data_IF_545328367700
#
_entry.id   IF_545328367700
#
_cell.length_a   1.000
_cell.length_b   1.000
_cell.length_c   1.000
_cell.angle_alpha   90.00
_cell.angle_beta   90.00
_cell.angle_gamma   90.00
#
_symmetry.space_group_name_H-M   'P 1'
#
loop_
_entity.id
_entity.type
_entity.pdbx_description
1 polymer ?
#
# COMPACT_ATOMS: atom_id res chain seq x y z
N UNK A 1 -22.08 5.92 -6.22
CA UNK A 1 -20.99 7.20 -6.68
C UNK A 1 -19.69 6.28 -6.72
N UNK A 2 -19.16 6.44 -7.90
CA UNK A 2 -17.53 5.87 -7.86
C UNK A 2 -16.74 6.58 -7.18
N UNK A 3 -15.40 5.83 -7.09
CA UNK A 3 -14.85 7.32 -6.20
C UNK A 3 -14.01 7.99 -7.20
N UNK A 4 -13.63 8.96 -7.11
CA UNK A 4 -13.37 10.47 -7.55
C UNK A 4 -11.73 10.42 -7.38
N UNK A 5 -11.53 10.72 -8.59
CA UNK A 5 -9.74 10.36 -8.78
C UNK A 5 -9.24 12.07 -9.85
N UNK A 6 -8.48 12.97 -9.23
CA UNK A 6 -8.06 13.93 -10.28
C UNK A 6 -6.53 12.83 -10.97
N UNK A 7 -6.43 13.07 -12.12
CA UNK A 7 -5.61 12.63 -13.41
C UNK A 7 -5.10 13.70 -13.75
N UNK A 8 -3.37 14.03 -14.12
CA UNK A 8 -3.28 15.27 -14.84
C UNK A 8 -2.07 14.68 -15.52
N UNK A 9 -1.95 15.17 -16.78
CA UNK A 9 -0.97 14.81 -18.04
C UNK A 9 -0.15 16.80 -18.45
N UNK A 10 0.52 16.35 -18.77
CA UNK A 10 1.01 17.88 -19.36
C UNK A 10 1.13 17.87 -21.04
N UNK A 11 1.22 19.23 -21.30
CA UNK A 11 1.42 19.81 -22.68
C UNK A 11 2.60 19.33 -23.40
N UNK A 12 3.16 19.19 -24.48
CA UNK A 12 4.28 18.86 -24.65
C UNK A 12 5.33 20.41 -24.99
N UNK A 13 6.69 19.60 -24.73
CA UNK A 13 7.48 20.45 -24.39
C UNK A 13 8.75 19.84 -24.85
N UNK A 14 9.65 21.50 -24.85
CA UNK A 14 11.34 21.12 -25.45
C UNK A 14 10.91 20.83 -27.08
N UNK A 15 11.57 20.03 -27.35
CA UNK A 15 11.09 19.99 -28.56
C UNK A 15 10.41 18.89 -29.17
N UNK A 16 9.92 18.24 -28.10
CA UNK A 16 8.54 17.19 -28.18
C UNK A 16 7.29 17.52 -29.11
N UNK A 17 6.30 17.11 -30.20
CA UNK A 17 5.30 17.59 -30.72
C UNK A 17 4.22 16.65 -29.74
N UNK A 18 4.24 16.00 -29.26
CA UNK A 18 3.59 15.01 -28.60
C UNK A 18 3.73 14.90 -26.83
N UNK A 19 2.87 14.80 -26.20
CA UNK A 19 3.34 14.25 -24.78
C UNK A 19 2.32 13.45 -24.72
N UNK A 20 3.05 11.71 -24.20
CA UNK A 20 1.97 10.56 -24.07
C UNK A 20 1.67 10.68 -22.46
N UNK A 21 1.91 11.47 -21.63
CA UNK A 21 0.97 12.00 -20.46
C UNK A 21 -0.29 12.50 -20.61
N UNK A 22 -0.05 13.57 -21.59
CA UNK A 22 -1.40 14.84 -22.07
C UNK A 22 -2.30 13.66 -22.59
N UNK A 23 -1.76 12.45 -24.19
CA UNK A 23 -2.75 11.68 -24.77
C UNK A 23 -3.64 10.54 -23.89
N UNK A 24 -2.61 10.14 -22.69
CA UNK A 24 -3.55 9.29 -22.08
C UNK A 24 -4.65 9.66 -21.19
N UNK A 25 -4.07 11.11 -20.56
CA UNK A 25 -4.98 11.89 -19.38
C UNK A 25 -6.36 12.29 -20.30
N UNK A 26 -6.11 12.85 -21.72
CA UNK A 26 -7.40 13.09 -22.61
C UNK A 26 -7.76 11.40 -22.97
N UNK A 27 -7.43 10.81 -23.15
CA UNK A 27 -8.48 9.17 -23.63
C UNK A 27 -9.20 9.33 -22.19
N UNK A 28 -8.64 9.05 -21.22
CA UNK A 28 -9.07 8.99 -19.73
C UNK A 28 -10.21 10.07 -18.90
N UNK A 29 -10.44 10.84 -19.88
CA UNK A 29 -11.59 12.09 -19.46
C UNK A 29 -12.67 11.53 -19.68
N UNK A 30 -13.33 11.56 -18.34
CA UNK A 30 -14.42 11.38 -18.05
C UNK A 30 -14.94 10.04 -18.07
N UNK A 31 -13.91 9.17 -17.97
CA UNK A 31 -14.06 8.07 -17.50
C UNK A 31 -14.64 8.14 -16.57
N UNK A 32 -15.61 7.25 -16.22
CA UNK A 32 -16.57 6.54 -14.94
C UNK A 32 -17.50 5.12 -15.35
N UNK A 33 -16.49 4.26 -15.37
CA UNK A 33 -16.51 3.04 -15.15
C UNK A 33 -15.93 2.05 -13.94
N UNK A 34 -16.22 0.89 -13.72
CA UNK A 34 -15.33 -0.27 -13.30
C UNK A 34 -13.94 -0.61 -13.94
N UNK A 35 -13.37 -1.17 -12.97
CA UNK A 35 -11.83 -1.07 -13.18
C UNK A 35 -11.77 -2.28 -12.73
N UNK A 36 -11.43 -3.40 -13.00
CA UNK A 36 -10.94 -4.90 -13.00
C UNK A 36 -9.41 -4.68 -12.92
N UNK A 37 -8.65 -5.37 -11.31
CA UNK A 37 -7.20 -5.85 -11.23
C UNK A 37 -6.65 -6.65 -11.34
N UNK A 38 -8.01 -7.87 -12.08
CA UNK A 38 -7.45 -9.17 -11.78
C UNK A 38 -6.79 -10.31 -10.38
N UNK A 39 -6.87 -11.16 -10.40
CA UNK A 39 -6.43 -11.75 -9.12
C UNK A 39 -5.41 -11.38 -8.06
N UNK A 40 -5.04 -11.52 -7.30
CA UNK A 40 -4.32 -11.09 -6.28
C UNK A 40 -3.06 -12.11 -6.76
N UNK A 41 -2.19 -11.51 -6.48
CA UNK A 41 -0.44 -11.63 -6.65
C UNK A 41 0.12 -12.19 -5.23
N UNK A 42 -0.24 -11.64 -4.34
CA UNK A 42 0.40 -12.20 -3.10
C UNK A 42 -0.50 -12.15 -1.56
N UNK A 43 0.04 -12.32 -0.65
CA UNK A 43 -0.50 -12.47 0.49
C UNK A 43 -1.13 -10.95 1.11
N UNK A 44 -0.30 -9.60 0.44
CA UNK A 44 -0.83 -8.54 0.37
C UNK A 44 -1.74 -7.66 -0.72
N UNK A 45 -3.15 -7.47 -0.84
CA UNK A 45 -3.68 -7.45 -1.85
C UNK A 45 -4.60 -6.09 -1.91
N UNK A 46 -5.53 -5.57 -3.13
CA UNK A 46 -6.20 -4.07 -2.92
C UNK A 46 -7.88 -4.90 -2.26
N UNK A 47 -9.01 -4.47 -1.04
CA UNK A 47 -9.73 -4.47 -1.16
C UNK A 47 -10.83 -5.24 -1.56
N UNK A 48 -11.03 -4.50 -2.68
CA UNK A 48 -11.79 -4.75 -3.83
C UNK A 48 -11.12 -5.53 -5.06
N UNK A 49 -11.40 -6.09 -6.26
CA UNK A 49 -10.57 -6.26 -7.17
C UNK A 49 -11.79 -5.70 -8.18
N UNK A 50 -12.82 -5.16 -8.11
CA UNK A 50 -13.27 -4.50 -9.00
C UNK A 50 -14.19 -3.13 -7.94
N UNK A 51 -13.85 -2.18 -8.81
CA UNK A 51 -13.77 -0.49 -8.39
C UNK A 51 -14.40 0.15 -9.68
N UNK A 52 -15.54 1.28 -8.77
CA UNK A 52 -16.29 2.54 -9.70
C UNK A 52 -15.43 3.35 -9.57
N UNK A 53 -14.55 3.94 -10.94
CA UNK A 53 -13.95 5.21 -10.39
C UNK A 53 -14.18 5.92 -11.38
N UNK A 54 -14.50 7.38 -11.10
CA UNK A 54 -14.91 8.35 -11.99
C UNK A 54 -13.17 9.64 -12.13
N UNK A 55 -12.91 9.75 -13.07
CA UNK A 55 -11.88 10.61 -13.09
C UNK A 55 -12.18 11.98 -13.68
N UNK A 56 -11.21 12.99 -13.03
CA UNK A 56 -11.34 14.17 -13.86
C UNK A 56 -9.92 14.42 -13.89
N UNK A 57 -9.98 15.18 -15.24
CA UNK A 57 -8.56 14.79 -15.56
C UNK A 57 -8.17 16.44 -16.26
N UNK A 58 -6.89 16.96 -15.95
CA UNK A 58 -6.56 18.51 -16.36
C UNK A 58 -5.25 18.09 -17.07
N UNK A 59 -5.16 18.83 -17.87
CA UNK A 59 -3.63 19.41 -18.95
C UNK A 59 -3.17 20.47 -17.68
N UNK A 60 -1.71 20.06 -17.45
CA UNK A 60 -1.18 21.55 -16.86
C UNK A 60 -0.11 21.82 -17.96
N UNK A 61 0.51 22.73 -18.45
CA UNK A 61 1.53 24.06 -18.65
C UNK A 61 2.35 23.21 -18.04
N UNK A 62 3.47 23.20 -19.08
CA UNK A 62 4.93 23.09 -18.69
C UNK A 62 5.65 24.61 -17.92
N UNK A 63 5.07 24.83 -17.19
CA UNK A 63 5.26 26.27 -16.41
C UNK A 63 5.47 26.33 -15.21
N UNK A 64 5.24 27.54 -14.27
CA UNK A 64 5.13 27.85 -12.99
C UNK A 64 3.67 27.73 -12.75
N UNK A 65 2.73 27.97 -13.84
CA UNK A 65 1.53 28.03 -13.37
C UNK A 65 0.74 26.65 -13.42
N UNK A 66 1.31 26.10 -14.37
CA UNK A 66 1.13 24.54 -14.83
C UNK A 66 1.29 24.02 -13.51
N UNK A 67 2.13 23.98 -12.42
CA UNK A 67 3.00 23.24 -11.31
C UNK A 67 2.48 24.11 -10.07
N UNK A 68 1.23 24.84 -10.46
CA UNK A 68 1.12 25.06 -9.15
C UNK A 68 -0.69 25.28 -9.27
N UNK A 69 -1.09 24.68 -10.19
CA UNK A 69 -2.52 24.54 -10.44
C UNK A 69 -3.52 23.45 -9.42
N UNK A 70 -2.84 22.20 -9.16
CA UNK A 70 -3.22 21.33 -8.60
C UNK A 70 -2.99 21.66 -6.99
N UNK A 71 -1.66 22.11 -6.33
CA UNK A 71 -2.26 22.65 -5.10
C UNK A 71 -2.97 23.98 -4.68
N UNK A 72 -2.65 24.86 -5.48
CA UNK A 72 -4.08 26.15 -5.60
C UNK A 72 -5.13 25.42 -5.42
N UNK A 73 -5.71 24.56 -6.22
CA UNK A 73 -7.14 23.79 -6.31
C UNK A 73 -7.45 23.40 -4.85
N UNK A 74 -6.25 22.64 -3.71
CA UNK A 74 -6.83 21.87 -2.65
C UNK A 74 -6.93 23.08 -1.53
N UNK A 75 -6.01 23.90 -1.98
CA UNK A 75 -6.44 25.06 -0.72
C UNK A 75 -7.84 25.96 -1.10
N UNK A 76 -8.73 25.55 -2.28
CA UNK A 76 -9.56 26.46 -2.19
C UNK A 76 -10.88 26.38 -1.58
N UNK A 77 -11.85 26.53 -1.06
CA UNK A 77 -13.13 26.51 0.16
C UNK A 77 -14.03 25.55 -0.11
N UNK A 78 -14.00 26.02 -1.58
CA UNK A 78 -15.06 25.23 -2.24
C UNK A 78 -15.28 24.57 -3.02
N UNK A 79 -13.77 23.53 -2.83
CA UNK A 79 -13.36 22.53 -3.62
C UNK A 79 -13.54 21.28 -3.35
N UNK A 80 -14.67 20.71 -3.79
CA UNK A 80 -14.54 19.21 -3.30
C UNK A 80 -13.29 18.18 -3.75
N UNK A 81 -12.83 17.67 -2.68
CA UNK A 81 -11.34 17.08 -2.52
C UNK A 81 -11.53 15.58 -3.23
N UNK A 82 -11.08 14.95 -4.18
CA UNK A 82 -10.62 13.72 -4.63
C UNK A 82 -10.21 13.17 -3.62
N UNK A 83 -10.83 11.24 -4.04
CA UNK A 83 -9.80 10.39 -2.89
C UNK A 83 -8.41 9.95 -3.45
N UNK A 84 -8.38 10.41 -4.60
CA UNK A 84 -6.56 10.17 -4.96
C UNK A 84 -6.15 11.58 -5.98
N UNK A 85 -5.04 11.82 -6.31
CA UNK A 85 -4.34 12.92 -7.17
C UNK A 85 -3.12 11.77 -7.96
N UNK A 86 -3.58 12.07 -8.89
CA UNK A 86 -2.41 10.96 -9.93
C UNK A 86 -1.77 12.12 -10.67
N UNK A 87 -0.78 12.42 -10.85
CA UNK A 87 0.31 13.33 -11.51
C UNK A 87 0.91 12.01 -12.91
N UNK A 88 0.44 12.01 -14.31
CA UNK A 88 1.37 11.78 -15.05
C UNK A 88 2.27 12.39 -15.94
N UNK A 89 3.09 11.88 -16.29
CA UNK A 89 4.84 12.87 -16.47
C UNK A 89 5.19 11.91 -18.12
N UNK A 90 5.73 12.83 -18.80
CA UNK A 90 6.64 11.74 -19.57
C UNK A 90 8.02 12.12 -19.50
N UNK A 91 8.41 10.74 -19.58
CA UNK A 91 9.82 10.53 -19.29
C UNK A 91 10.74 9.14 -20.47
N UNK A 92 11.20 10.92 -21.31
CA UNK A 92 11.85 9.95 -22.71
C UNK A 92 13.28 8.95 -22.68
N UNK A 93 13.86 8.86 -21.15
CA UNK A 93 14.73 7.79 -20.83
C UNK A 93 14.66 6.79 -20.50
N UNK A 94 12.95 6.67 -19.80
CA UNK A 94 12.92 5.54 -19.04
C UNK A 94 12.05 4.55 -19.92
N UNK A 95 12.18 3.21 -20.01
CA UNK A 95 11.98 2.21 -20.83
C UNK A 95 10.74 1.53 -20.12
N UNK A 96 10.41 1.47 -18.75
CA UNK A 96 9.37 1.32 -17.78
C UNK A 96 8.03 2.43 -17.33
N UNK A 97 7.21 2.36 -16.76
CA UNK A 97 6.12 2.95 -16.11
C UNK A 97 6.74 2.75 -14.86
N UNK A 98 7.12 4.02 -13.94
CA UNK A 98 7.95 4.46 -13.11
C UNK A 98 6.98 4.90 -12.14
N UNK A 99 6.44 4.64 -11.23
CA UNK A 99 5.90 5.11 -9.49
C UNK A 99 6.85 6.22 -8.63
N UNK A 100 6.54 6.83 -8.41
CA UNK A 100 7.49 8.32 -7.94
C UNK A 100 6.90 8.42 -6.54
N UNK A 101 7.97 7.72 -5.48
CA UNK A 101 7.98 7.66 -4.08
C UNK A 101 8.43 8.38 -3.49
N UNK A 102 8.86 9.57 -4.21
CA UNK A 102 9.75 10.55 -3.48
C UNK A 102 9.62 12.34 -4.31
N UNK A 103 9.18 13.32 -3.62
CA UNK A 103 9.62 14.31 -4.38
C UNK A 103 10.67 15.79 -4.09
N UNK A 104 11.62 16.30 -4.38
CA UNK A 104 12.93 16.97 -4.12
C UNK A 104 12.68 18.40 -3.79
N UNK A 105 12.96 19.14 -2.92
CA UNK A 105 12.52 20.70 -2.59
C UNK A 105 13.14 21.67 -3.59
N UNK A 106 13.90 20.71 -4.63
CA UNK A 106 14.84 21.18 -5.68
C UNK A 106 14.65 21.66 -7.12
N UNK A 107 15.27 22.56 -7.70
CA UNK A 107 15.28 23.21 -9.10
C UNK A 107 16.19 22.90 -9.80
N UNK A 108 16.55 22.27 -11.24
CA UNK A 108 17.50 21.88 -11.79
C UNK A 108 17.27 21.70 -13.40
N UNK A 109 16.81 22.53 -13.44
CA UNK A 109 16.05 22.47 -15.75
C UNK A 109 17.50 22.44 -16.04
N UNK A 110 17.61 21.16 -16.75
CA UNK A 110 18.60 21.15 -17.84
C UNK A 110 17.56 21.69 -19.18
N UNK A 111 16.63 22.27 -19.48
CA UNK A 111 16.29 22.93 -20.90
C UNK A 111 14.96 23.92 -19.85
N UNK A 112 14.74 24.65 -20.86
CA UNK A 112 13.74 25.97 -20.29
C UNK A 112 12.41 24.97 -20.71
N UNK A 113 11.82 25.47 -19.57
CA UNK A 113 10.36 25.24 -19.70
C UNK A 113 9.35 26.14 -20.80
N UNK A 114 7.78 25.57 -20.88
CA UNK A 114 7.22 26.88 -22.32
C UNK A 114 7.23 28.04 -22.17
N UNK A 115 7.87 28.79 -21.00
CA UNK A 115 7.57 30.19 -20.75
C UNK A 115 8.81 30.25 -20.60
N UNK A 116 10.15 29.87 -21.13
CA UNK A 116 11.68 30.31 -20.87
C UNK A 116 12.18 30.49 -19.68
N UNK A 117 11.48 29.96 -18.31
CA UNK A 117 12.25 30.01 -16.94
C UNK A 117 12.93 28.70 -17.51
N UNK A 118 14.19 29.01 -17.27
CA UNK A 118 15.29 27.93 -16.63
C UNK A 118 16.61 27.76 -15.17
N UNK A 119 15.76 27.36 -14.56
CA UNK A 119 16.58 27.20 -13.01
C UNK A 119 17.54 26.21 -12.96
N UNK A 120 18.92 26.88 -12.86
CA UNK A 120 20.16 26.00 -12.29
C UNK A 120 20.58 25.41 -11.16
N UNK A 121 19.56 26.18 -10.31
CA UNK A 121 19.95 25.51 -9.00
C UNK A 121 19.16 26.39 -8.18
N UNK A 122 18.11 25.89 -7.72
CA UNK A 122 17.35 26.46 -6.57
C UNK A 122 16.55 25.71 -6.05
N UNK A 123 15.43 26.26 -4.46
CA UNK A 123 14.50 25.64 -3.61
C UNK A 123 12.96 25.54 -4.51
N UNK A 124 11.93 24.59 -4.66
CA UNK A 124 10.72 24.85 -4.75
C UNK A 124 9.63 25.68 -3.89
N UNK A 125 10.27 25.46 -2.43
CA UNK A 125 9.99 26.48 -1.67
C UNK A 125 11.03 26.89 -0.44
N UNK A 126 10.03 27.26 0.09
CA UNK A 126 11.16 27.87 1.81
C UNK A 126 10.56 26.99 2.99
N UNK A 127 10.04 25.83 2.61
CA UNK A 127 9.85 24.66 3.32
C UNK A 127 11.01 24.00 4.04
N UNK A 128 10.56 23.64 5.11
CA UNK A 128 11.96 23.27 6.09
C UNK A 128 12.26 21.38 5.53
N UNK A 129 11.38 20.67 4.62
CA UNK A 129 11.20 19.54 4.57
C UNK A 129 12.46 19.72 2.76
N UNK A 130 13.54 18.95 2.97
CA UNK A 130 14.15 19.11 1.46
C UNK A 130 13.52 17.56 1.05
N UNK A 131 12.80 16.99 1.24
CA UNK A 131 12.40 15.63 0.46
C UNK A 131 11.16 15.81 0.94
N UNK A 132 10.01 15.19 0.14
CA UNK A 132 8.33 14.59 0.68
C UNK A 132 8.41 13.18 0.01
N UNK A 133 7.49 12.51 0.69
CA UNK A 133 7.32 11.23 0.49
C UNK A 133 5.79 11.31 -0.42
N UNK A 134 5.91 10.18 -1.19
CA UNK A 134 4.25 9.65 -2.05
C UNK A 134 3.25 9.35 -0.45
N UNK A 135 2.40 10.25 -0.65
CA UNK A 135 0.83 9.41 0.50
C UNK A 135 0.31 8.34 -0.11
N UNK A 136 0.66 7.76 -1.65
CA UNK A 136 -0.08 6.83 -2.33
C UNK A 136 0.45 5.53 -1.49
N UNK A 137 0.03 4.38 -1.60
CA UNK A 137 0.26 3.08 -0.93
C UNK A 137 0.86 2.34 -1.80
N UNK A 138 2.28 2.81 -1.82
CA UNK A 138 3.40 2.41 -3.07
C UNK A 138 4.24 0.81 -2.55
N UNK A 139 3.86 0.19 -1.20
CA UNK A 139 4.01 -1.06 -0.95
C UNK A 139 3.05 -1.98 -1.41
N UNK A 140 1.72 -1.56 -1.31
CA UNK A 140 0.67 -1.99 -2.53
C UNK A 140 0.70 -2.09 -3.59
N UNK A 141 1.03 -0.91 -4.03
CA UNK A 141 1.22 -1.04 -5.49
C UNK A 141 2.29 -2.11 -5.95
N UNK A 142 3.45 -2.07 -5.34
CA UNK A 142 4.19 -2.88 -5.86
C UNK A 142 3.94 -4.62 -5.70
N UNK A 143 3.01 -4.40 -4.43
CA UNK A 143 2.96 -6.16 -4.23
C UNK A 143 1.69 -6.36 -5.41
N UNK A 144 0.99 -5.48 -5.82
CA UNK A 144 -0.35 -5.86 -6.94
C UNK A 144 1.00 -5.89 -8.27
N UNK A 145 2.10 -5.08 -8.82
CA UNK A 145 2.50 -5.67 -9.89
C UNK A 145 3.75 -6.32 -9.57
N UNK A 146 3.56 -7.18 -8.60
CA UNK A 146 4.84 -7.51 -8.40
C UNK A 146 5.39 -9.13 -9.87
N UNK A 147 4.46 -9.55 -10.19
CA UNK A 147 4.85 -10.08 -11.59
C UNK A 147 5.23 -8.93 -12.80
N UNK A 148 4.94 -7.74 -13.08
CA UNK A 148 4.47 -6.61 -13.98
C UNK A 148 6.07 -6.32 -14.54
N UNK A 149 6.92 -6.35 -15.12
CA UNK A 149 8.52 -5.86 -15.47
C UNK A 149 8.21 -4.54 -16.14
N UNK A 150 6.84 -3.91 -16.96
CA UNK A 150 6.73 -2.49 -17.28
C UNK A 150 6.27 -1.55 -15.98
N UNK A 151 6.80 -1.96 -14.61
CA UNK A 151 6.57 -0.79 -13.95
C UNK A 151 7.49 -1.22 -12.68
N UNK A 152 8.11 0.03 -12.35
CA UNK A 152 9.26 0.20 -11.44
C UNK A 152 8.77 1.20 -10.27
N UNK A 153 9.49 0.97 -9.19
CA UNK A 153 9.34 2.03 -7.83
C UNK A 153 10.77 2.85 -8.13
N UNK A 154 10.41 4.55 -8.55
CA UNK A 154 11.55 5.47 -8.54
C UNK A 154 11.32 5.92 -7.46
N UNK A 155 12.99 6.38 -7.06
CA UNK A 155 13.48 7.03 -5.60
C UNK A 155 13.57 9.03 -6.65
N UNK A 156 13.29 8.83 -7.65
CA UNK A 156 13.96 10.33 -8.14
C UNK A 156 13.50 10.72 -9.25
N UNK A 157 12.07 11.78 -8.98
CA UNK A 157 11.53 12.00 -10.37
C UNK A 157 11.85 13.19 -11.32
N UNK A 158 13.45 13.37 -10.77
CA UNK A 158 14.14 14.58 -11.39
C UNK A 158 13.89 15.96 -10.64
N UNK A 159 14.50 16.89 -11.39
CA UNK A 159 13.97 18.39 -10.67
C UNK A 159 13.79 19.47 -11.75
N UNK A 160 12.86 18.80 -12.54
CA UNK A 160 12.02 19.75 -13.88
C UNK A 160 10.53 19.96 -13.28
N UNK A 161 9.96 20.54 -13.75
CA UNK A 161 8.37 20.66 -13.35
C UNK A 161 7.49 19.97 -13.06
N UNK A 162 8.12 18.54 -13.26
CA UNK A 162 7.48 17.30 -12.77
C UNK A 162 7.38 17.01 -11.45
N UNK A 163 8.61 17.53 -10.93
CA UNK A 163 9.56 17.39 -9.21
C UNK A 163 8.65 18.40 -8.86
N UNK A 164 8.55 19.36 -9.19
CA UNK A 164 7.92 21.04 -9.18
C UNK A 164 6.54 20.83 -8.63
N UNK A 165 5.51 20.61 -9.65
CA UNK A 165 4.37 19.71 -9.20
C UNK A 165 4.11 18.71 -7.99
N UNK A 166 4.47 17.74 -7.82
CA UNK A 166 4.43 16.47 -7.52
C UNK A 166 4.80 17.30 -5.84
N UNK A 167 6.07 17.62 -5.53
CA UNK A 167 6.65 18.43 -4.32
C UNK A 167 5.35 19.07 -3.68
N UNK A 168 4.71 20.54 -4.79
CA UNK A 168 4.15 21.31 -4.20
C UNK A 168 2.29 20.70 -4.02
N UNK A 169 1.93 19.58 -4.36
CA UNK A 169 0.79 19.03 -4.29
C UNK A 169 0.95 18.40 -2.88
N UNK A 170 1.99 17.48 -3.17
CA UNK A 170 2.02 16.94 -1.23
C UNK A 170 2.18 17.74 -0.50
N UNK A 171 3.23 19.04 -0.58
CA UNK A 171 3.13 20.39 0.42
C UNK A 171 1.86 20.44 0.81
N UNK A 172 0.99 20.58 -0.06
CA UNK A 172 -0.54 21.31 0.32
C UNK A 172 -1.41 20.20 0.55
N UNK A 173 -1.73 19.21 0.59
CA UNK A 173 -1.98 17.51 0.93
C UNK A 173 -1.98 17.77 2.64
N UNK A 174 -0.13 18.18 2.76
CA UNK A 174 0.10 18.13 4.43
C UNK A 174 -0.19 19.11 5.23
N UNK A 175 -0.31 20.77 4.81
CA UNK A 175 -0.23 22.26 5.23
C UNK A 175 -1.75 21.88 5.72
N UNK A 176 -2.92 21.30 4.45
CA UNK A 176 -4.38 21.66 4.64
C UNK A 176 -5.01 20.59 5.38
N UNK A 177 -3.76 19.67 6.18
CA UNK A 177 -4.74 18.07 6.58
C UNK A 177 -5.71 17.83 5.75
N UNK A 178 -5.72 17.37 4.49
CA UNK A 178 -6.07 16.97 3.65
C UNK A 178 -6.61 15.50 3.67
N UNK A 179 -7.84 15.06 4.46
CA UNK A 179 -8.11 13.28 4.32
C UNK A 179 -8.68 13.15 3.30
N UNK A 180 -8.87 11.92 3.06
CA UNK A 180 -10.36 11.20 2.12
C UNK A 180 -10.65 10.32 3.11
N UNK A 181 -11.98 9.14 2.90
CA UNK A 181 -12.97 9.05 3.67
C UNK A 181 -13.07 8.42 4.31
N UNK A 182 -11.67 8.08 4.64
CA UNK A 182 -11.19 6.82 5.83
C UNK A 182 -9.97 7.30 6.80
N UNK A 183 -10.52 8.83 6.53
CA UNK A 183 -9.74 9.43 7.60
C UNK A 183 -7.84 9.57 7.27
N UNK A 184 -7.43 8.29 6.14
CA UNK A 184 -5.89 8.46 5.80
C UNK A 184 -5.18 10.18 5.02
N UNK A 185 -4.51 10.91 4.85
CA UNK A 185 -4.36 11.91 4.10
C UNK A 185 -4.14 11.15 2.82
N UNK A 186 -5.23 12.06 1.61
CA UNK A 186 -5.24 12.20 0.17
C UNK A 186 -4.12 11.47 0.40
N UNK A 187 -3.95 10.00 -0.75
CA UNK A 187 -3.09 9.46 -1.97
C UNK A 187 -2.32 10.50 -3.33
N UNK A 188 -1.40 10.80 -2.99
CA UNK A 188 -0.87 12.24 -4.35
C UNK A 188 0.35 10.70 -4.62
N UNK A 189 -0.13 10.23 -6.06
CA UNK A 189 1.39 9.76 -7.06
C UNK A 189 1.97 10.38 -7.96
N UNK A 190 2.90 10.26 -8.37
CA UNK A 190 3.60 10.99 -9.87
C UNK A 190 4.16 9.51 -10.80
N UNK A 191 3.60 9.18 -11.38
CA UNK A 191 3.38 7.99 -12.34
C UNK A 191 4.49 9.00 -13.99
N UNK A 192 6.24 8.16 -13.72
CA UNK A 192 6.80 8.62 -15.44
C UNK A 192 6.15 7.51 -16.30
N UNK A 193 5.79 7.98 -17.41
CA UNK A 193 5.47 7.63 -18.68
C UNK A 193 6.54 7.16 -19.65
N UNK A 194 6.88 5.91 -19.92
CA UNK A 194 7.88 6.08 -21.26
C UNK A 194 7.00 6.46 -22.98
N UNK A 195 7.57 6.65 -24.06
CA UNK A 195 7.19 7.14 -25.27
C UNK A 195 6.73 5.66 -25.25
N UNK A 196 5.53 5.85 -26.38
CA UNK A 196 4.63 4.71 -27.17
C UNK A 196 5.47 4.00 -27.65
N UNK A 197 6.62 4.21 -28.08
CA UNK A 197 7.50 3.56 -29.19
C UNK A 197 8.12 2.33 -27.96
N UNK A 198 8.22 2.53 -26.56
CA UNK A 198 8.76 1.74 -25.82
C UNK A 198 7.23 0.72 -25.28
N UNK A 199 6.40 1.05 -24.87
CA UNK A 199 5.38 0.78 -24.21
C UNK A 199 4.01 1.19 -25.08
N UNK A 200 3.48 0.52 -25.82
CA UNK A 200 2.39 0.34 -26.81
C UNK A 200 1.00 1.44 -25.63
N UNK A 201 0.36 2.42 -26.60
CA UNK A 201 -0.30 3.31 -25.92
C UNK A 201 -1.42 2.35 -25.05
N UNK A 202 -2.34 1.53 -25.61
CA UNK A 202 -3.03 0.72 -24.80
C UNK A 202 -2.95 -0.12 -23.40
N UNK A 203 -1.55 -0.26 -23.81
CA UNK A 203 -0.82 -0.85 -22.65
C UNK A 203 -0.76 -0.39 -21.91
N UNK A 204 -0.22 0.92 -21.54
CA UNK A 204 -0.20 2.32 -20.91
C UNK A 204 -1.58 2.90 -20.33
N UNK A 205 -2.78 2.85 -20.73
CA UNK A 205 -3.77 3.01 -20.78
C UNK A 205 -4.05 1.88 -19.75
N UNK A 206 -4.04 0.49 -19.73
CA UNK A 206 -4.16 -0.99 -18.89
C UNK A 206 -4.02 -0.44 -17.85
N UNK A 207 -2.30 0.10 -17.60
CA UNK A 207 -1.34 0.19 -16.52
C UNK A 207 -1.95 0.89 -15.91
N UNK A 208 -2.17 2.36 -16.24
CA UNK A 208 -2.67 3.69 -16.03
C UNK A 208 -3.72 3.41 -14.99
N UNK A 209 -5.08 2.56 -15.29
CA UNK A 209 -6.00 2.69 -14.98
C UNK A 209 -5.94 1.15 -13.71
N UNK A 210 -4.79 0.63 -13.81
CA UNK A 210 -4.68 -0.19 -12.71
C UNK A 210 -3.97 0.51 -11.71
N UNK A 211 -3.05 1.28 -11.60
CA UNK A 211 -2.75 2.41 -10.86
C UNK A 211 -3.54 2.92 -10.62
N UNK A 212 -4.75 3.57 -11.08
CA UNK A 212 -5.53 4.51 -10.57
C UNK A 212 -6.60 3.38 -9.51
N UNK A 213 -6.61 2.31 -10.10
CA UNK A 213 -7.95 1.39 -9.31
C UNK A 213 -6.89 0.82 -8.07
N UNK A 214 -6.06 0.51 -7.92
CA UNK A 214 -4.90 0.64 -6.50
C UNK A 214 -5.12 1.65 -5.47
N UNK A 215 -4.34 2.69 -6.10
CA UNK A 215 -4.14 4.35 -4.96
C UNK A 215 -4.97 4.37 -4.54
N UNK A 216 -6.52 4.42 -5.08
CA UNK A 216 -7.55 4.80 -4.16
C UNK A 216 -8.49 3.52 -2.58
N UNK A 217 -7.32 2.28 -2.83
CA UNK A 217 -7.98 0.85 -1.68
C UNK A 217 -7.07 0.93 -0.92
N UNK A 218 -6.93 0.41 0.53
CA UNK A 218 -6.12 -0.06 1.43
C UNK A 218 -5.79 -1.03 1.03
N UNK A 219 -4.18 -1.63 1.28
CA UNK A 219 -4.09 -2.93 1.68
C UNK A 219 -5.10 -3.80 2.75
N UNK A 220 -5.34 -5.07 1.81
CA UNK A 220 -6.13 -5.82 2.90
C UNK A 220 -4.80 -7.51 2.81
N UNK A 221 -4.74 -7.77 4.25
CA UNK A 221 -4.37 -9.43 4.16
C UNK A 221 -4.88 -10.50 4.90
N UNK A 222 -4.33 -11.75 4.38
CA UNK A 222 -5.20 -12.74 5.22
C UNK A 222 -3.81 -13.11 6.08
N UNK A 223 -4.45 -13.81 7.34
CA UNK A 223 -3.45 -13.99 8.55
C UNK A 223 -3.74 -15.46 9.51
N UNK A 224 -3.45 -16.44 9.35
CA UNK A 224 -3.74 -16.94 10.32
C UNK A 224 -2.84 -17.67 11.59
N UNK A 225 -3.67 -17.41 12.88
CA UNK A 225 -3.14 -17.88 14.12
C UNK A 225 -2.98 -18.95 14.63
N UNK A 226 -2.08 -19.98 15.09
CA UNK A 226 -2.54 -21.41 15.71
C UNK A 226 -2.70 -21.45 17.23
N UNK A 227 -3.46 -22.27 17.79
CA UNK A 227 -3.61 -22.45 19.03
C UNK A 227 -3.48 -23.78 19.09
N UNK A 228 -2.21 -23.86 19.14
CA UNK A 228 -1.62 -25.02 19.44
C UNK A 228 -1.78 -26.00 20.74
N UNK A 229 -2.81 -26.64 21.33
CA UNK A 229 -2.72 -27.49 22.66
C UNK A 229 -2.22 -28.75 22.78
N UNK A 230 -1.43 -27.98 24.06
CA UNK A 230 -0.66 -28.78 24.59
C UNK A 230 -0.77 -29.45 26.08
N UNK A 231 -0.22 -30.09 26.91
CA UNK A 231 -1.02 -30.84 27.89
C UNK A 231 -1.31 -30.02 28.94
N UNK A 232 -2.71 -30.62 29.79
CA UNK A 232 -3.26 -30.35 30.61
C UNK A 232 -3.93 -28.72 29.88
N UNK A 233 -4.67 -28.84 28.83
CA UNK A 233 -5.14 -28.04 28.01
C UNK A 233 -4.62 -26.60 28.44
N UNK A 234 -3.18 -26.65 28.00
CA UNK A 234 -2.65 -25.48 27.75
C UNK A 234 -2.09 -24.95 26.40
N UNK A 235 -2.57 -23.61 25.93
CA UNK A 235 -2.32 -23.27 24.78
C UNK A 235 -0.53 -22.72 24.57
N UNK A 236 -0.46 -22.62 23.33
CA UNK A 236 1.42 -22.58 23.13
C UNK A 236 0.96 -20.55 22.66
N UNK A 237 1.34 -19.95 23.28
CA UNK A 237 2.01 -18.49 23.20
C UNK A 237 2.92 -18.25 22.90
N UNK A 238 3.29 -16.95 21.97
CA UNK A 238 4.90 -16.72 21.96
C UNK A 238 4.96 -15.06 21.78
N UNK A 239 6.09 -14.51 21.78
CA UNK A 239 6.36 -13.08 22.08
C UNK A 239 7.27 -12.72 20.68
N UNK A 240 6.41 -11.53 19.73
CA UNK A 240 7.29 -11.28 19.07
C UNK A 240 8.78 -10.66 19.31
N UNK A 241 9.70 -10.79 18.75
CA UNK A 241 11.39 -10.64 18.81
C UNK A 241 11.81 -9.13 19.35
N UNK A 242 12.01 -8.55 19.41
CA UNK A 242 12.30 -6.90 19.68
C UNK A 242 12.25 -6.10 18.26
N UNK A 243 12.71 -6.59 17.43
CA UNK A 243 12.83 -6.21 15.96
C UNK A 243 11.76 -6.39 14.96
N UNK A 244 10.66 -7.16 15.45
CA UNK A 244 9.37 -7.57 14.76
C UNK A 244 8.74 -6.30 15.04
N UNK A 245 7.77 -6.16 13.81
CA UNK A 245 6.76 -5.00 14.13
C UNK A 245 6.17 -5.53 15.48
N UNK A 246 5.34 -4.49 16.18
CA UNK A 246 5.14 -4.68 17.56
C UNK A 246 6.19 -5.66 18.58
N UNK A 247 7.51 -5.37 18.83
CA UNK A 247 7.78 -6.53 19.20
C UNK A 247 7.89 -6.51 20.67
N UNK A 248 7.83 -7.61 21.70
CA UNK A 248 7.49 -7.30 22.84
C UNK A 248 6.61 -8.16 23.01
N UNK A 249 4.94 -7.98 21.95
CA UNK A 249 4.21 -8.33 22.06
C UNK A 249 3.84 -9.95 22.09
N UNK A 250 2.89 -10.43 22.47
CA UNK A 250 2.58 -11.81 22.52
C UNK A 250 1.33 -12.39 21.64
N UNK A 251 1.17 -13.35 20.73
CA UNK A 251 0.60 -13.56 20.07
C UNK A 251 0.39 -15.28 19.95
N UNK A 252 -0.45 -15.91 19.33
CA UNK A 252 -0.65 -17.32 18.64
C UNK A 252 0.06 -17.12 17.42
N UNK A 253 0.84 -18.29 17.46
CA UNK A 253 2.03 -18.30 16.31
C UNK A 253 1.01 -18.71 15.39
N UNK A 254 1.67 -18.42 13.77
CA UNK A 254 0.98 -17.97 12.45
C UNK A 254 1.83 -17.01 11.82
N UNK A 255 1.06 -16.93 11.07
CA UNK A 255 1.54 -15.77 9.67
C UNK A 255 0.33 -15.29 8.67
N UNK A 256 0.76 -14.92 7.25
CA UNK A 256 0.33 -15.15 5.76
C UNK A 256 -0.27 -15.37 5.47
N UNK A 257 -1.25 -15.37 4.87
CA UNK A 257 -1.45 -16.67 4.07
C UNK A 257 -1.38 -16.46 2.65
N UNK A 258 -0.31 -17.12 1.94
CA UNK A 258 0.54 -16.99 1.34
C UNK A 258 -0.27 -17.21 -0.49
N UNK A 259 -0.11 -16.59 -1.86
CA UNK A 259 -1.16 -16.72 -2.73
C UNK A 259 -1.04 -18.42 -3.22
N UNK A 260 -2.30 -18.49 -3.19
CA UNK A 260 -2.66 -20.12 -3.88
C UNK A 260 -2.42 -21.23 -2.28
N UNK A 261 -2.54 -20.88 -1.21
CA UNK A 261 -2.33 -21.28 -0.33
C UNK A 261 -3.19 -21.42 0.62
N UNK A 262 -3.49 -23.09 1.07
CA UNK A 262 -5.03 -22.90 1.87
C UNK A 262 -4.72 -22.37 3.05
N UNK A 263 -5.64 -22.00 4.03
CA UNK A 263 -5.24 -21.32 5.46
C UNK A 263 -4.73 -22.31 6.55
N UNK A 264 -4.39 -23.68 6.38
CA UNK A 264 -4.36 -24.96 6.96
C UNK A 264 -3.34 -25.16 6.46
N UNK A 265 -2.70 -24.94 5.31
CA UNK A 265 -1.01 -25.50 5.07
C UNK A 265 -0.75 -23.76 5.46
N UNK A 266 -1.01 -22.73 5.64
CA UNK A 266 -0.17 -21.63 5.68
C UNK A 266 0.30 -21.58 6.91
N UNK A 267 -0.63 -21.59 8.14
CA UNK A 267 -0.42 -22.24 10.02
C UNK A 267 0.50 -23.67 9.96
N UNK A 268 -0.12 -24.92 9.01
CA UNK A 268 1.08 -25.16 8.76
C UNK A 268 2.58 -25.65 8.54
N UNK A 269 3.05 -24.87 8.08
CA UNK A 269 3.93 -23.92 7.09
C UNK A 269 4.80 -23.02 8.21
N UNK A 270 3.92 -22.20 8.77
CA UNK A 270 4.31 -21.09 9.68
C UNK A 270 4.78 -21.80 11.00
N UNK A 271 4.17 -22.57 11.52
CA UNK A 271 4.86 -23.51 12.97
C UNK A 271 6.22 -24.33 12.26
N UNK A 272 6.07 -24.54 11.08
CA UNK A 272 7.49 -25.37 10.69
C UNK A 272 8.61 -24.32 10.61
N UNK A 273 8.30 -23.21 10.09
CA UNK A 273 9.25 -22.17 9.79
C UNK A 273 9.66 -21.74 11.08
N UNK A 274 8.70 -21.57 12.19
CA UNK A 274 8.91 -20.45 13.22
C UNK A 274 9.40 -21.19 14.21
N UNK A 275 9.09 -22.61 14.67
CA UNK A 275 9.38 -23.44 15.18
C UNK A 275 10.08 -24.73 15.02
N UNK A 276 10.21 -25.14 14.01
CA UNK A 276 10.50 -26.12 13.54
C UNK A 276 9.56 -27.69 13.49
N UNK A 277 8.16 -27.07 13.77
CA UNK A 277 7.35 -28.08 14.51
C UNK A 277 6.14 -28.71 13.32
N UNK A 278 5.93 -30.17 13.54
CA UNK A 278 4.57 -30.43 12.35
C UNK A 278 3.40 -30.28 13.73
N UNK A 279 2.48 -29.76 12.89
CA UNK A 279 1.11 -29.94 13.49
C UNK A 279 0.05 -30.13 12.86
N UNK A 280 -1.18 -30.34 12.79
CA UNK A 280 -2.29 -30.99 12.88
C UNK A 280 -3.26 -29.88 12.59
N UNK A 281 -3.67 -28.52 11.74
CA UNK A 281 -5.34 -27.78 11.73
C UNK A 281 -6.41 -28.63 12.42
N UNK A 282 -7.07 -28.91 13.32
CA UNK A 282 -7.82 -29.32 13.62
C UNK A 282 -9.59 -28.48 13.33
N UNK A 283 -9.67 -27.39 13.75
CA UNK A 283 -10.47 -26.65 13.12
C UNK A 283 -10.63 -25.24 13.32
N UNK A 284 -11.35 -24.48 12.27
CA UNK A 284 -11.43 -22.87 13.05
C UNK A 284 -12.08 -22.99 14.07
N UNK A 285 -11.94 -21.98 14.94
CA UNK A 285 -12.59 -21.65 16.43
C UNK A 285 -13.15 -20.26 16.12
N UNK A 286 -12.26 -19.16 15.24
CA UNK A 286 -12.89 -17.66 15.35
C UNK A 286 -12.47 -17.29 13.54
N UNK A 287 -13.05 -16.97 13.07
CA UNK A 287 -12.64 -15.43 11.73
C UNK A 287 -13.37 -14.22 12.49
N UNK A 288 -12.27 -13.22 12.33
CA UNK A 288 -13.12 -12.08 11.74
C UNK A 288 -11.99 -10.74 11.66
N UNK A 289 -12.45 -9.51 10.84
CA UNK A 289 -11.58 -8.93 9.98
C UNK A 289 -11.35 -7.44 11.23
N UNK A 290 -10.12 -6.98 10.91
CA UNK A 290 -9.45 -5.87 11.98
C UNK A 290 -9.14 -4.88 10.62
N UNK A 291 -10.04 -3.81 10.69
CA UNK A 291 -10.23 -2.84 9.95
C UNK A 291 -9.34 -1.43 10.30
N UNK A 292 -8.12 -1.24 10.33
CA UNK A 292 -7.22 -0.05 10.47
C UNK A 292 -7.85 1.21 9.26
N UNK A 293 -7.30 2.35 9.61
CA UNK A 293 -7.59 3.63 8.36
C UNK A 293 -6.89 3.32 7.51
N UNK A 294 -5.60 2.22 8.01
CA UNK A 294 -4.04 2.26 7.00
C UNK A 294 -4.46 0.49 6.18
N UNK A 295 -5.20 -0.45 6.86
CA UNK A 295 -5.10 -1.73 6.37
C UNK A 295 -6.35 -2.14 6.60
N UNK A 296 -6.51 -3.18 6.03
CA UNK A 296 -7.34 -4.35 7.06
C UNK A 296 -7.07 -5.54 6.76
N UNK A 297 -7.11 -6.53 7.92
CA UNK A 297 -6.46 -7.87 8.02
C UNK A 297 -7.65 -8.97 8.72
N UNK A 298 -8.25 -9.85 7.66
CA UNK A 298 -8.44 -11.07 8.00
C UNK A 298 -7.58 -11.94 8.97
N UNK A 299 -8.37 -12.15 10.21
CA UNK A 299 -7.98 -12.75 11.02
C UNK A 299 -8.77 -14.24 11.17
N UNK A 300 -7.69 -15.87 10.74
CA UNK A 300 -8.30 -16.87 11.32
C UNK A 300 -7.65 -17.65 12.01
N UNK A 301 -8.61 -17.93 13.27
CA UNK A 301 -7.69 -18.58 14.33
C UNK A 301 -7.88 -20.67 14.28
N UNK A 302 -7.38 -21.07 14.10
CA UNK A 302 -7.06 -22.62 14.44
C UNK A 302 -6.97 -23.03 15.35
N UNK A 303 -7.42 -24.08 15.90
CA UNK A 303 -7.04 -24.97 17.05
C UNK A 303 -6.10 -26.06 16.59
N UNK A 304 -5.16 -26.30 16.66
CA UNK A 304 -3.96 -27.15 16.63
C UNK A 304 -3.67 -27.89 17.17
N UNK A 305 -3.40 -29.63 16.75
CA UNK A 305 -2.64 -30.40 17.79
C UNK A 305 -0.79 -30.78 17.46
N UNK A 306 -0.28 -31.17 17.76
CA UNK A 306 0.93 -31.57 17.35
C UNK A 306 0.87 -32.74 16.53
N UNK A 307 1.43 -33.19 15.62
CA UNK A 307 2.04 -34.09 14.93
C UNK A 307 2.47 -34.86 15.20
N UNK A 308 3.21 -35.71 16.80
CA UNK A 308 4.25 -36.43 16.87
C UNK A 308 5.27 -35.52 18.66
N UNK A 309 5.99 -35.94 18.43
CA UNK A 309 6.81 -35.08 19.44
C UNK A 309 7.51 -33.60 18.89
N UNK A 310 7.11 -32.73 19.98
CA UNK A 310 8.01 -31.39 19.56
C UNK A 310 9.31 -31.43 20.47
N UNK A 311 10.42 -31.08 19.18
CA UNK A 311 11.78 -31.06 19.79
C UNK A 311 11.84 -29.53 20.33
N UNK A 312 12.97 -29.17 20.60
CA UNK A 312 13.37 -27.93 21.47
C UNK A 312 12.84 -26.73 19.67
N UNK A 313 12.33 -26.11 20.00
CA UNK A 313 11.64 -24.90 19.18
C UNK A 313 13.03 -24.24 18.75
N UNK A 314 12.79 -23.76 17.29
CA UNK A 314 14.01 -22.94 16.77
C UNK A 314 13.93 -21.66 17.09
N UNK A 315 12.61 -20.72 16.82
CA UNK A 315 12.48 -19.34 17.17
C UNK A 315 12.61 -18.46 16.40
N UNK A 316 12.50 -18.36 15.19
CA UNK A 316 12.90 -17.70 14.73
C UNK A 316 12.57 -15.68 14.01
N UNK A 317 11.30 -15.76 14.81
CA UNK A 317 10.59 -14.43 14.79
C UNK A 317 10.10 -14.07 16.47
N UNK A 318 10.25 -15.36 17.13
CA UNK A 318 10.07 -15.25 18.69
C UNK A 318 11.15 -14.93 19.66
N UNK A 319 11.22 -14.75 20.38
CA UNK A 319 12.14 -14.57 21.66
C UNK A 319 12.15 -15.16 22.89
N UNK A 320 10.65 -15.38 23.34
CA UNK A 320 10.20 -16.49 24.15
C UNK A 320 9.14 -17.24 23.70
N UNK A 321 8.23 -18.27 24.24
CA UNK A 321 7.76 -19.23 24.46
C UNK A 321 6.67 -19.69 25.53
N UNK A 322 5.47 -19.43 25.69
CA UNK A 322 4.94 -20.19 27.13
C UNK A 322 3.38 -20.98 27.01
N UNK A 323 4.07 -21.83 27.60
CA UNK A 323 2.48 -23.05 27.87
C UNK A 323 1.48 -21.81 28.31
N UNK A 324 0.22 -21.23 28.36
CA UNK A 324 -0.43 -20.95 29.36
C UNK A 324 -1.64 -21.41 29.36
N UNK A 325 -2.30 -22.02 30.50
CA UNK A 325 -3.16 -22.30 31.25
C UNK A 325 -4.69 -21.34 31.09
N UNK A 326 -5.54 -21.38 31.22
CA UNK A 326 -6.79 -20.44 31.37
C UNK A 326 -6.12 -19.42 32.10
N UNK A 327 -6.34 -19.51 33.31
CA UNK A 327 -6.35 -18.51 33.86
C UNK A 327 -4.84 -17.36 34.29
N UNK A 328 -4.06 -17.80 33.44
CA UNK A 328 -2.48 -17.43 32.64
C UNK A 328 -2.59 -16.85 31.23
N UNK A 329 -4.00 -16.81 30.89
CA UNK A 329 -4.63 -16.08 29.24
C UNK A 329 -3.98 -14.58 29.07
N UNK A 330 -4.30 -14.29 30.36
CA UNK A 330 -4.17 -12.74 30.44
C UNK A 330 -3.42 -12.07 30.98
N UNK A 331 -2.04 -12.88 31.41
CA UNK A 331 -0.90 -12.67 31.92
C UNK A 331 0.51 -12.13 30.98
N UNK A 332 -0.25 -12.07 29.92
CA UNK A 332 0.90 -11.73 29.30
C UNK A 332 0.34 -10.42 28.17
N UNK A 333 0.90 -9.92 27.40
CA UNK A 333 0.49 -8.34 26.68
C UNK A 333 0.37 -9.05 25.28
N UNK A 334 -0.86 -9.08 25.35
CA UNK A 334 -1.02 -10.07 23.81
C UNK A 334 -1.29 -8.52 22.60
N UNK A 335 -0.57 -9.09 21.48
CA UNK A 335 -1.18 -8.19 20.24
C UNK A 335 -3.13 -7.47 20.37
N UNK A 336 -3.02 -6.15 20.12
CA UNK A 336 -4.26 -5.87 20.39
C UNK A 336 -5.18 -6.10 19.74
N UNK A 337 -5.58 -7.03 18.54
CA UNK A 337 -6.31 -7.28 17.46
C UNK A 337 -7.01 -8.84 18.38
N UNK A 338 -5.67 -9.58 19.21
CA UNK A 338 -6.19 -10.98 19.66
C UNK A 338 -6.63 -10.74 21.28
N UNK A 339 -6.76 -9.95 21.77
CA UNK A 339 -7.19 -9.17 23.19
C UNK A 339 -8.38 -10.13 23.34
N UNK A 340 -9.24 -9.66 22.48
CA UNK A 340 -10.76 -9.93 22.38
C UNK A 340 -11.05 -11.32 22.42
N UNK A 341 -10.36 -12.01 21.18
CA UNK A 341 -10.36 -13.54 21.10
C UNK A 341 -10.08 -14.25 22.32
N UNK A 342 -8.65 -13.35 23.12
CA UNK A 342 -8.02 -14.71 24.37
C UNK A 342 -9.09 -14.48 25.32
N UNK A 343 -9.98 -13.36 25.59
CA UNK A 343 -10.90 -12.80 26.74
C UNK A 343 -11.97 -14.43 26.14
N UNK A 344 -12.76 -13.94 25.18
CA UNK A 344 -13.80 -15.17 24.90
C UNK A 344 -13.06 -16.62 25.27
N UNK A 345 -11.49 -16.69 24.93
CA UNK A 345 -11.02 -17.90 25.44
C UNK A 345 -11.21 -18.33 26.96
N UNK A 346 -10.48 -17.43 27.76
CA UNK A 346 -10.77 -17.26 29.13
C UNK A 346 -11.94 -17.81 29.40
N UNK A 347 -12.79 -16.83 29.14
CA UNK A 347 -14.05 -17.40 29.70
C UNK A 347 -14.96 -18.72 29.62
N UNK A 348 -14.67 -18.69 27.60
CA UNK A 348 -15.39 -19.94 27.85
C UNK A 348 -14.94 -21.67 28.13
N UNK A 349 -13.62 -21.16 28.16
CA UNK A 349 -12.11 -22.56 28.76
C UNK A 349 -11.55 -23.04 27.47
N UNK A 350 -10.29 -23.54 27.47
CA UNK A 350 -9.59 -23.90 26.54
C UNK A 350 -10.17 -25.61 26.16
N UNK A 351 -10.62 -25.85 26.99
CA UNK A 351 -11.47 -27.75 26.69
C UNK A 351 -12.78 -27.25 25.73
N UNK A 352 -12.96 -26.26 25.67
CA UNK A 352 -14.38 -26.04 25.20
C UNK A 352 -14.26 -25.53 23.74
N UNK A 353 -12.77 -25.20 23.15
CA UNK A 353 -12.16 -24.46 21.94
C UNK A 353 -12.77 -25.52 20.94
#
# INVERSE_FOLDING_TARGET
MGVEVWLTGYEPFGEHQTNISQQITEHLADFNDVISIGPPLGPMAVESREISVEIKSQILTVDKAGSESIASSITESDTVLPQAIIHLGFAENQDVISLEATAFNELDFRIADNKGRQVSSGVITDSSHNLLHTTAPINLLMAEFVDEELICKSEDPGRFICNETYFKTLQAVEQADVRERMNRAIPVLFVHLPSADKIPFETQISLVKRIIAITVQRPEMQVVGGMLRGENNRLLAARRSSDEYMGGYWEFPGGKVEKGESKEAAISREYHEEFGWTIKPIRVCEEYSHAWPEMVVHLTFFLCEADGELPPAVMTSHDENRWLSEDELMDVEWLPPDVEFVKRIQERGIANL
#
